data_IF_710924707396
#
_entry.id   IF_710924707396
#
_cell.length_a   1.000
_cell.length_b   1.000
_cell.length_c   1.000
_cell.angle_alpha   90.00
_cell.angle_beta   90.00
_cell.angle_gamma   90.00
#
_symmetry.space_group_name_H-M   'P 1'
#
loop_
_entity.id
_entity.type
_entity.pdbx_description
1 polymer ?
#
# COMPACT_ATOMS: atom_id res chain seq x y z
N UNK A 1 -17.50 -7.75 -18.02
CA UNK A 1 -18.39 -7.22 -16.96
C UNK A 1 -17.31 -6.74 -15.75
N UNK A 2 -18.48 -5.91 -15.20
CA UNK A 2 -18.20 -5.12 -14.28
C UNK A 2 -18.59 -5.51 -12.99
N UNK A 3 -19.90 -6.49 -13.47
CA UNK A 3 -20.08 -7.08 -12.08
C UNK A 3 -19.91 -7.69 -11.22
N UNK A 4 -18.39 -8.76 -11.87
CA UNK A 4 -17.34 -9.37 -11.18
C UNK A 4 -16.40 -8.45 -10.22
N UNK A 5 -16.43 -6.99 -10.51
CA UNK A 5 -15.78 -6.50 -9.62
C UNK A 5 -16.24 -5.26 -8.28
N UNK A 6 -17.96 -5.61 -8.30
CA UNK A 6 -18.75 -5.18 -7.48
C UNK A 6 -19.02 -5.99 -6.59
N UNK A 7 -19.25 -7.68 -6.59
CA UNK A 7 -19.49 -8.62 -5.73
C UNK A 7 -18.43 -9.62 -5.36
N UNK A 8 -18.15 -9.61 -4.08
CA UNK A 8 -17.39 -10.31 -3.44
C UNK A 8 -17.62 -11.85 -3.51
N UNK A 9 -16.71 -12.46 -3.66
CA UNK A 9 -16.92 -14.43 -3.92
C UNK A 9 -16.51 -14.89 -2.30
N UNK A 10 -16.16 -15.72 -2.59
CA UNK A 10 -15.53 -16.78 -1.28
C UNK A 10 -14.45 -16.58 -1.38
N UNK A 11 -13.53 -15.95 -0.35
CA UNK A 11 -12.49 -16.13 -0.19
C UNK A 11 -11.57 -14.64 -0.63
N UNK A 12 -12.67 -14.03 -1.13
CA UNK A 12 -11.80 -12.64 -1.55
C UNK A 12 -11.29 -11.93 -0.24
N UNK A 13 -10.69 -11.20 -0.55
CA UNK A 13 -10.13 -10.27 0.71
C UNK A 13 -10.70 -9.29 1.42
N UNK A 14 -11.61 -9.43 2.50
CA UNK A 14 -12.65 -7.82 2.93
C UNK A 14 -12.16 -7.00 3.29
N UNK A 15 -11.18 -7.08 4.23
CA UNK A 15 -10.44 -5.74 4.45
C UNK A 15 -8.92 -6.34 4.92
N UNK A 16 -7.80 -5.58 5.18
CA UNK A 16 -6.95 -5.27 5.53
C UNK A 16 -7.00 -4.38 7.12
N UNK A 17 -6.43 -4.77 8.05
CA UNK A 17 -6.14 -3.92 8.94
C UNK A 17 -4.86 -3.88 9.55
N UNK A 18 -4.20 -2.21 9.07
CA UNK A 18 -2.54 -2.02 9.76
C UNK A 18 -3.02 -1.29 11.10
N UNK A 19 -2.27 -1.98 12.20
CA UNK A 19 -1.89 -1.20 13.63
C UNK A 19 -0.64 -0.25 13.32
N UNK A 20 -0.73 1.47 13.00
CA UNK A 20 0.49 2.20 13.39
C UNK A 20 0.60 2.68 14.29
N UNK A 21 2.05 3.08 14.78
CA UNK A 21 2.56 4.19 16.06
C UNK A 21 2.13 5.19 16.05
N UNK A 22 1.33 5.82 15.18
CA UNK A 22 1.01 7.63 14.92
C UNK A 22 -0.07 7.41 14.13
N UNK A 23 -1.17 7.60 13.80
CA UNK A 23 -2.02 8.12 13.17
C UNK A 23 -1.77 9.11 12.03
N UNK A 24 -1.97 10.32 12.97
CA UNK A 24 -1.53 11.49 11.84
C UNK A 24 -0.16 11.24 10.43
N UNK A 25 0.76 10.60 10.98
CA UNK A 25 2.16 10.17 10.01
C UNK A 25 1.61 9.33 9.21
N UNK A 26 0.64 8.25 9.74
CA UNK A 26 0.46 7.06 8.78
C UNK A 26 -0.43 7.45 8.00
N UNK A 27 -1.44 8.51 8.02
CA UNK A 27 -2.16 9.03 7.31
C UNK A 27 -1.78 9.59 6.54
N UNK A 28 -0.57 10.45 6.69
CA UNK A 28 0.04 11.54 5.80
C UNK A 28 0.99 10.38 3.93
N UNK A 29 1.67 9.56 4.72
CA UNK A 29 1.98 8.22 3.99
C UNK A 29 0.81 7.40 3.15
N UNK A 30 0.12 6.70 4.29
CA UNK A 30 -1.03 5.65 3.14
C UNK A 30 -2.17 6.49 2.21
N UNK A 31 -2.47 7.58 2.97
CA UNK A 31 -3.54 8.58 2.48
C UNK A 31 -3.41 8.79 0.94
N UNK A 32 -2.02 9.26 1.03
CA UNK A 32 -1.38 9.48 -0.26
C UNK A 32 -1.26 8.60 -1.42
N UNK A 33 -0.80 7.30 -0.97
CA UNK A 33 -0.80 6.19 -1.82
C UNK A 33 -2.20 5.54 -2.21
N UNK A 34 -2.95 5.37 -1.47
CA UNK A 34 -4.30 4.65 -1.48
C UNK A 34 -4.94 5.46 -2.25
N UNK A 35 -5.00 7.59 -2.51
CA UNK A 35 -5.72 7.41 -2.81
C UNK A 35 -5.27 7.48 -4.54
N UNK A 36 -3.50 7.73 -5.02
CA UNK A 36 -3.16 7.89 -6.08
C UNK A 36 -3.56 6.37 -6.60
N UNK A 37 -4.29 5.61 -5.72
CA UNK A 37 -4.43 4.42 -6.44
C UNK A 37 -5.34 3.89 -6.57
N UNK A 38 -6.25 4.85 -6.76
CA UNK A 38 -7.57 5.01 -6.91
C UNK A 38 -8.54 4.26 -5.75
N UNK A 39 -8.28 4.51 -4.45
CA UNK A 39 -8.97 4.36 -2.77
C UNK A 39 -9.67 4.93 -2.82
N UNK A 40 -10.84 5.50 -1.92
CA UNK A 40 -11.49 6.39 -1.46
C UNK A 40 -11.48 6.55 0.09
N UNK A 41 -11.43 7.78 0.81
CA UNK A 41 -11.97 7.12 2.17
C UNK A 41 -13.27 6.52 2.45
N UNK A 42 -13.21 5.64 3.40
CA UNK A 42 -14.46 4.99 3.68
C UNK A 42 -15.10 4.75 5.00
N UNK A 43 -14.20 5.13 6.06
CA UNK A 43 -14.89 5.11 7.20
C UNK A 43 -13.64 5.88 8.23
N UNK A 44 -14.16 6.94 9.15
CA UNK A 44 -13.11 7.66 10.30
C UNK A 44 -13.59 7.36 11.51
N UNK A 45 -13.08 6.96 12.03
CA UNK A 45 -13.01 6.80 13.73
C UNK A 45 -12.11 8.22 14.77
N UNK A 46 -11.71 8.09 15.55
CA UNK A 46 -10.62 8.96 16.47
C UNK A 46 -9.54 8.32 16.46
N UNK A 47 -9.45 6.87 16.36
CA UNK A 47 -7.77 6.00 16.03
C UNK A 47 -7.49 5.30 14.85
N UNK A 48 -8.76 5.63 13.73
CA UNK A 48 -8.19 5.27 12.92
C UNK A 48 -9.33 5.94 11.70
N UNK A 49 -8.60 4.94 10.49
CA UNK A 49 -9.50 5.61 9.11
C UNK A 49 -9.49 4.19 8.37
N UNK A 50 -10.55 4.23 7.27
CA UNK A 50 -9.95 3.52 6.09
C UNK A 50 -10.24 3.83 4.74
N UNK A 51 -9.64 3.26 3.41
CA UNK A 51 -9.74 3.69 2.63
C UNK A 51 -10.26 2.67 1.66
N UNK A 52 -11.13 2.84 0.18
CA UNK A 52 -11.78 1.62 -0.15
C UNK A 52 -11.46 1.58 -1.19
N UNK A 53 -11.37 -0.07 -2.37
CA UNK A 53 -11.49 0.40 -3.79
C UNK A 53 -12.16 -0.68 -4.10
N UNK A 54 -13.53 -0.88 -4.76
CA UNK A 54 -14.28 -2.11 -4.99
C UNK A 54 -14.80 -2.67 -3.79
N UNK A 55 -14.95 -3.48 -3.63
CA UNK A 55 -15.14 -4.70 -2.73
C UNK A 55 -13.99 -4.69 -1.35
N UNK A 56 -12.81 -4.35 -1.38
CA UNK A 56 -12.04 -4.55 -0.29
C UNK A 56 -11.31 -3.10 0.35
N UNK A 57 -11.44 -3.32 1.32
CA UNK A 57 -10.89 -1.57 2.12
C UNK A 57 -9.79 -1.87 2.65
N UNK A 58 -8.80 -0.65 3.29
CA UNK A 58 -7.63 -1.20 4.04
C UNK A 58 -7.98 0.21 4.99
N UNK A 59 -7.51 -0.56 6.71
CA UNK A 59 -8.03 -0.18 7.45
C UNK A 59 -6.20 0.46 8.35
N UNK A 60 -6.34 1.57 9.11
CA UNK A 60 -5.46 1.82 9.48
C UNK A 60 -5.54 2.65 10.73
N UNK A 61 -5.36 1.88 11.82
CA UNK A 61 -5.38 1.91 12.89
C UNK A 61 -4.29 2.52 14.23
N UNK A 62 -4.55 3.33 15.00
CA UNK A 62 -3.41 3.63 15.96
C UNK A 62 -4.66 3.00 17.01
N UNK A 63 -4.45 1.38 17.39
CA UNK A 63 -4.80 0.96 18.27
C UNK A 63 -4.33 0.88 19.80
N UNK A 64 -4.52 1.11 20.88
CA UNK A 64 -4.41 1.16 22.05
C UNK A 64 -3.71 0.14 22.55
N UNK A 65 -4.34 -1.06 21.94
CA UNK A 65 -3.56 -2.51 22.27
C UNK A 65 -1.95 -2.51 21.58
N UNK A 66 -1.83 -2.14 20.45
CA UNK A 66 -0.81 -2.35 20.01
C UNK A 66 0.65 -1.92 21.13
N UNK A 67 1.32 -2.81 21.22
CA UNK A 67 2.91 -2.80 21.29
C UNK A 67 3.54 -1.53 20.74
N UNK A 68 4.55 -1.16 21.53
CA UNK A 68 5.63 0.00 21.38
C UNK A 68 6.55 -0.59 20.06
N UNK A 69 6.77 0.35 18.97
CA UNK A 69 7.49 0.25 18.24
C UNK A 69 7.02 0.66 16.83
N UNK A 70 8.16 0.35 15.89
CA UNK A 70 7.58 0.62 14.46
C UNK A 70 7.05 -0.68 13.68
N UNK A 71 6.67 -0.97 13.28
CA UNK A 71 6.36 -2.13 12.21
C UNK A 71 7.96 -3.02 11.47
N UNK A 72 8.20 -4.18 11.25
CA UNK A 72 9.58 -4.60 11.29
C UNK A 72 8.73 -5.87 9.91
N UNK A 73 9.16 -5.66 8.77
CA UNK A 73 8.89 -6.58 7.50
C UNK A 73 9.41 -7.61 7.69
N UNK A 74 10.85 -7.54 8.59
CA UNK A 74 11.75 -8.59 8.62
C UNK A 74 11.71 -9.59 9.82
N UNK A 75 10.38 -9.62 10.43
CA UNK A 75 9.66 -10.47 11.48
C UNK A 75 8.94 -11.16 10.67
N UNK A 76 8.62 -12.60 10.97
CA UNK A 76 7.23 -13.12 10.54
C UNK A 76 5.74 -12.56 10.86
N UNK A 77 5.63 -12.17 9.74
CA UNK A 77 3.96 -12.09 9.33
C UNK A 77 3.97 -10.93 8.59
N UNK A 78 3.32 -9.82 8.50
CA UNK A 78 3.79 -9.30 7.21
C UNK A 78 4.69 -8.66 6.20
N UNK A 79 5.09 -8.83 5.34
CA UNK A 79 6.26 -8.70 4.89
C UNK A 79 6.09 -7.22 3.83
N UNK A 80 4.74 -7.12 2.96
CA UNK A 80 4.79 -6.20 2.16
C UNK A 80 3.03 -6.25 1.40
N UNK A 81 2.61 -5.33 1.25
CA UNK A 81 1.28 -5.52 -0.12
C UNK A 81 1.81 -5.07 -1.03
N UNK A 82 1.00 -5.73 -2.17
CA UNK A 82 1.39 -5.66 -3.54
C UNK A 82 0.42 -4.95 -3.87
N UNK A 83 0.34 -4.28 -5.14
CA UNK A 83 -0.84 -3.39 -5.55
C UNK A 83 -0.45 -3.47 -6.80
N UNK A 84 -1.71 -3.21 -7.85
CA UNK A 84 -1.89 -3.25 -9.60
C UNK A 84 -1.23 -1.94 -9.56
N UNK A 85 -0.97 -0.91 -10.83
CA UNK A 85 -0.61 -0.18 -11.08
C UNK A 85 -0.85 0.00 -12.79
N UNK A 86 -1.33 0.53 -13.59
CA UNK A 86 -2.19 0.71 -14.90
C UNK A 86 -1.21 0.77 -15.75
N UNK A 87 0.10 1.16 -15.45
CA UNK A 87 1.34 1.79 -16.54
C UNK A 87 2.55 1.40 -15.97
N UNK A 88 3.32 1.41 -16.45
CA UNK A 88 4.57 1.59 -16.64
C UNK A 88 4.77 3.34 -16.14
N UNK A 89 4.13 3.85 -16.75
CA UNK A 89 4.88 5.54 -16.97
C UNK A 89 3.87 5.93 -15.30
N UNK A 90 2.57 5.39 -15.04
CA UNK A 90 1.95 5.31 -13.80
C UNK A 90 2.67 5.25 -12.28
N UNK A 91 3.19 4.12 -12.73
CA UNK A 91 4.34 3.71 -11.81
C UNK A 91 5.16 4.54 -11.72
N UNK A 92 6.08 5.08 -12.64
CA UNK A 92 7.75 6.08 -12.42
C UNK A 92 7.09 6.95 -11.95
N UNK A 93 5.78 7.99 -12.19
CA UNK A 93 5.44 8.56 -12.07
C UNK A 93 4.95 8.83 -10.34
N UNK A 94 4.53 7.83 -9.81
CA UNK A 94 4.10 7.33 -8.21
C UNK A 94 5.62 7.58 -7.61
N UNK A 95 6.75 6.75 -8.13
CA UNK A 95 8.01 6.50 -7.78
C UNK A 95 8.83 8.12 -7.61
N UNK A 96 8.48 9.06 -8.46
CA UNK A 96 9.22 9.89 -8.38
C UNK A 96 8.84 11.15 -7.39
N UNK A 97 7.35 10.90 -6.85
CA UNK A 97 6.41 11.52 -6.19
C UNK A 97 6.49 11.18 -4.58
N UNK A 98 7.18 9.90 -4.18
CA UNK A 98 6.53 9.08 -3.22
C UNK A 98 7.72 9.53 -1.99
N UNK A 99 9.04 10.01 -2.35
CA UNK A 99 10.00 10.45 -1.08
C UNK A 99 9.16 11.75 -0.60
N UNK A 100 8.34 12.41 -1.01
CA UNK A 100 7.56 13.86 -0.77
C UNK A 100 6.27 13.55 0.13
N UNK A 101 6.05 12.21 0.41
CA UNK A 101 5.09 11.85 0.82
C UNK A 101 5.69 10.82 1.94
N UNK A 102 6.79 10.43 2.59
CA UNK A 102 6.90 9.61 3.08
C UNK A 102 7.51 8.62 2.96
N UNK A 103 7.41 7.80 1.45
CA UNK A 103 7.79 6.56 1.13
C UNK A 103 9.22 6.83 0.73
N UNK A 104 10.09 5.91 0.76
CA UNK A 104 11.16 5.87 0.18
C UNK A 104 12.05 4.62 -0.79
N UNK A 105 12.31 4.49 -1.85
CA UNK A 105 12.21 3.33 -2.95
C UNK A 105 13.45 2.31 -2.31
N UNK A 106 12.90 1.15 -2.41
CA UNK A 106 13.94 -0.03 -1.81
C UNK A 106 14.32 -0.24 -3.00
N UNK A 107 15.70 -0.97 -3.29
CA UNK A 107 16.59 -1.88 -4.26
C UNK A 107 17.08 -0.42 -5.48
N UNK A 108 17.24 0.49 -5.02
CA UNK A 108 17.34 1.82 -6.29
C UNK A 108 17.88 1.14 -7.46
N UNK A 109 19.34 0.17 -6.71
CA UNK A 109 20.18 0.00 -7.73
C UNK A 109 19.85 -1.23 -8.89
N UNK A 110 18.58 -1.82 -8.23
CA UNK A 110 17.90 -2.76 -9.71
C UNK A 110 16.72 -2.27 -9.49
N UNK A 111 16.19 -1.41 -9.72
CA UNK A 111 15.13 -0.70 -9.87
C UNK A 111 14.73 -0.50 -11.25
N UNK A 112 13.55 -0.90 -12.25
CA UNK A 112 12.48 -1.14 -11.74
C UNK A 112 12.09 -2.53 -11.87
N UNK A 113 13.89 -3.40 -11.51
CA UNK A 113 13.33 -4.78 -12.01
C UNK A 113 13.90 -5.53 -10.63
N UNK A 114 13.98 -5.45 -9.39
CA UNK A 114 14.40 -5.57 -8.40
C UNK A 114 13.58 -6.99 -7.82
N UNK A 115 12.54 -7.20 -8.46
CA UNK A 115 11.51 -8.43 -8.33
C UNK A 115 12.02 -9.61 -9.37
N UNK A 116 12.58 -9.47 -10.48
CA UNK A 116 12.66 -10.44 -11.55
C UNK A 116 13.15 -9.11 -12.90
N UNK A 117 13.59 -9.79 -13.99
CA UNK A 117 13.59 -9.49 -15.41
C UNK A 117 12.16 -9.10 -16.08
N UNK A 118 11.40 -9.62 -16.01
CA UNK A 118 9.90 -9.37 -16.02
C UNK A 118 9.24 -9.05 -15.76
N UNK A 119 9.14 -8.72 -14.40
CA UNK A 119 8.48 -7.74 -13.35
C UNK A 119 9.01 -6.27 -13.00
N UNK A 120 7.88 -5.59 -13.86
CA UNK A 120 8.31 -4.11 -13.87
C UNK A 120 7.66 -3.60 -12.14
N UNK A 121 8.29 -3.17 -11.69
CA UNK A 121 7.87 -3.56 -10.09
C UNK A 121 8.70 -2.02 -9.19
N UNK A 122 7.83 -1.42 -8.19
CA UNK A 122 8.51 -0.70 -7.33
C UNK A 122 8.29 -0.74 -5.76
N UNK A 123 9.47 -1.18 -4.42
CA UNK A 123 9.29 -1.41 -3.55
C UNK A 123 9.40 -0.35 -2.77
N UNK A 124 8.41 0.28 -1.99
CA UNK A 124 8.71 1.49 -1.28
C UNK A 124 8.47 1.32 0.22
N UNK A 125 9.01 1.92 1.02
CA UNK A 125 9.07 1.93 2.60
C UNK A 125 8.42 3.15 3.35
N UNK A 126 7.50 2.98 3.99
CA UNK A 126 7.55 4.68 4.96
C UNK A 126 7.92 4.19 6.46
N UNK A 127 8.00 5.75 6.84
CA UNK A 127 8.54 5.58 8.18
C UNK A 127 8.26 4.90 9.17
N UNK A 128 7.41 4.30 9.04
CA UNK A 128 6.87 3.25 10.14
C UNK A 128 7.01 1.62 10.14
N UNK A 129 8.00 1.71 8.88
CA UNK A 129 8.80 0.33 8.56
C UNK A 129 7.44 -0.64 7.82
N UNK A 130 6.60 -0.44 7.27
CA UNK A 130 5.31 -0.84 6.37
C UNK A 130 6.17 -0.67 4.96
N UNK A 131 6.00 -1.74 3.93
CA UNK A 131 6.58 -2.11 2.61
C UNK A 131 5.35 -2.37 1.61
N UNK A 132 5.19 -1.33 0.91
CA UNK A 132 4.40 -1.58 -0.58
C UNK A 132 4.72 -2.38 -1.78
N UNK A 133 4.82 -2.73 -2.74
CA UNK A 133 4.77 -2.97 -3.91
C UNK A 133 4.20 -3.06 -4.76
N UNK A 134 4.44 -1.68 -5.95
CA UNK A 134 3.89 -1.43 -6.63
C UNK A 134 4.13 -2.02 -7.95
N UNK A 135 2.77 -2.63 -8.88
CA UNK A 135 3.15 -3.87 -9.85
C UNK A 135 2.51 -3.23 -11.25
N UNK A 136 3.15 -2.66 -12.20
CA UNK A 136 2.49 -2.50 -13.61
C UNK A 136 2.54 -3.72 -14.62
N UNK A 137 1.33 -4.00 -15.22
CA UNK A 137 1.41 -4.99 -16.25
C UNK A 137 2.53 -4.55 -16.88
N UNK A 138 2.31 -6.36 -17.36
CA UNK A 138 3.80 -7.12 -18.45
C UNK A 138 3.57 -5.82 -19.48
N UNK A 139 5.16 -6.24 -20.54
CA UNK A 139 5.21 -5.33 -21.63
C UNK A 139 4.39 -5.98 -22.81
N UNK A 140 3.89 -5.21 -23.20
CA UNK A 140 2.82 -5.97 -24.51
C UNK A 140 3.54 -5.83 -26.13
#
# INVERSE_FOLDING_TARGET
>A
MLSGMDHAGTGMLHHIELWVPELTRAEASWGWLLGKLGYHVYQEWPEGKSWRAGVTYIVIEQSPDRVAGRHDRCRPGLNHLAFHVASREELDELVLHAPDHGWRLLYPDRHPFAGGDDHYAAYLENREGYEVELVAPPAS
#
